data_IF_287628265159
#
_entry.id   IF_287628265159
#
_cell.length_a   1.000
_cell.length_b   1.000
_cell.length_c   1.000
_cell.angle_alpha   90.00
_cell.angle_beta   90.00
_cell.angle_gamma   90.00
#
_symmetry.space_group_name_H-M   'P 1'
#
loop_
_entity.id
_entity.type
_entity.pdbx_description
1 polymer ?
#
# COMPACT_ATOMS: atom_id res chain seq x y z
N UNK A 1 9.26 -9.47 8.96
CA UNK A 1 9.01 -8.36 9.56
C UNK A 1 7.65 -7.32 9.53
N UNK A 2 7.98 -6.71 8.30
CA UNK A 2 6.77 -5.34 8.26
C UNK A 2 5.81 -6.13 7.87
N UNK A 3 4.80 -6.99 7.10
CA UNK A 3 3.85 -7.48 6.98
C UNK A 3 3.25 -7.78 8.61
N UNK A 4 4.20 -8.82 9.34
CA UNK A 4 3.57 -9.03 10.65
C UNK A 4 3.43 -7.88 11.08
N UNK A 5 4.54 -6.56 11.41
CA UNK A 5 3.95 -5.39 12.28
C UNK A 5 2.91 -4.59 11.74
N UNK A 6 2.52 -4.54 10.50
CA UNK A 6 1.33 -4.21 10.01
C UNK A 6 0.29 -4.45 10.39
N UNK A 7 0.47 -5.80 10.65
CA UNK A 7 -0.90 -6.83 11.25
C UNK A 7 -1.17 -6.10 12.02
N UNK A 8 0.37 -6.01 13.05
CA UNK A 8 -0.09 -6.38 14.78
C UNK A 8 -0.22 -4.59 15.06
N UNK A 9 -0.05 -3.85 14.33
CA UNK A 9 -0.67 -2.74 14.16
C UNK A 9 -2.23 -2.45 14.48
N UNK A 10 -2.87 -3.79 13.69
CA UNK A 10 -4.56 -3.63 13.31
C UNK A 10 -4.85 -3.65 15.20
N UNK A 11 -4.10 -4.25 16.18
CA UNK A 11 -4.06 -4.91 17.47
C UNK A 11 -3.67 -3.94 18.14
N UNK A 12 -3.56 -2.73 18.19
CA UNK A 12 -1.86 -1.82 18.40
C UNK A 12 -0.98 -2.65 19.65
N UNK A 13 -0.61 -3.65 18.63
CA UNK A 13 0.81 -4.42 19.24
C UNK A 13 1.58 -4.44 18.34
N UNK A 14 2.16 -3.72 17.50
CA UNK A 14 2.86 -3.58 16.55
C UNK A 14 4.39 -4.24 16.40
N UNK A 15 5.20 -4.03 17.61
CA UNK A 15 5.67 -5.15 18.95
C UNK A 15 5.80 -6.23 19.04
N UNK A 16 4.61 -7.23 19.17
CA UNK A 16 4.12 -8.67 19.01
C UNK A 16 4.19 -8.84 17.22
N UNK A 17 3.18 -7.95 16.60
CA UNK A 17 3.35 -8.52 15.44
C UNK A 17 4.82 -8.99 14.53
N UNK A 18 5.00 -7.76 14.87
CA UNK A 18 6.74 -7.61 14.45
C UNK A 18 7.41 -8.59 14.66
N UNK A 19 7.81 -9.21 16.33
CA UNK A 19 8.31 -10.60 16.96
C UNK A 19 7.75 -11.51 16.17
N UNK A 20 6.39 -12.04 16.05
CA UNK A 20 6.08 -12.96 14.90
C UNK A 20 6.14 -12.78 13.66
N UNK A 21 5.86 -11.78 12.95
CA UNK A 21 6.39 -11.70 11.77
C UNK A 21 8.15 -12.04 11.41
N UNK A 22 8.86 -11.81 12.35
CA UNK A 22 10.30 -11.92 12.27
C UNK A 22 10.20 -13.62 12.64
N UNK A 23 9.82 -14.37 13.73
CA UNK A 23 9.72 -15.92 13.50
C UNK A 23 8.95 -16.57 12.30
N UNK A 24 8.28 -16.02 11.87
CA UNK A 24 7.43 -16.65 10.72
C UNK A 24 8.50 -16.67 9.63
N UNK A 25 9.57 -15.83 9.30
CA UNK A 25 10.47 -15.22 8.50
C UNK A 25 11.30 -16.30 8.25
N UNK A 26 11.60 -16.57 9.56
CA UNK A 26 12.67 -17.05 9.92
C UNK A 26 12.32 -18.78 9.69
N UNK A 27 11.06 -19.37 10.07
CA UNK A 27 10.55 -20.26 9.90
C UNK A 27 10.67 -20.55 8.21
N UNK A 28 10.12 -19.99 7.51
CA UNK A 28 10.12 -20.44 5.97
C UNK A 28 11.11 -20.01 5.52
N UNK A 29 12.26 -19.41 5.96
CA UNK A 29 14.26 -19.52 5.31
C UNK A 29 14.46 -20.98 5.74
N UNK A 30 13.91 -21.33 6.60
CA UNK A 30 14.55 -22.74 6.81
C UNK A 30 14.03 -23.24 6.03
N UNK A 31 12.67 -23.92 5.69
CA UNK A 31 12.06 -24.49 4.83
C UNK A 31 12.60 -23.97 3.54
N UNK A 32 12.54 -23.41 3.15
CA UNK A 32 13.70 -22.85 1.48
C UNK A 32 14.63 -23.01 1.19
N UNK A 33 15.70 -23.59 2.58
CA UNK A 33 16.85 -23.54 2.32
C UNK A 33 17.62 -25.15 1.53
N UNK A 34 16.55 -25.76 1.58
CA UNK A 34 16.32 -27.52 0.62
C UNK A 34 16.38 -27.17 -0.91
N UNK A 35 15.77 -26.39 -1.17
CA UNK A 35 15.32 -26.38 -2.53
C UNK A 35 16.39 -25.40 -3.34
N UNK A 36 16.78 -25.81 -4.45
CA UNK A 36 17.62 -25.44 -5.29
C UNK A 36 16.84 -23.97 -5.64
N UNK A 37 17.07 -22.70 -5.29
CA UNK A 37 16.95 -21.42 -5.53
C UNK A 37 17.27 -21.26 -6.91
N UNK A 38 16.19 -21.55 -8.39
CA UNK A 38 16.87 -21.02 -9.47
C UNK A 38 16.75 -20.16 -9.27
N UNK A 39 17.20 -18.99 -9.68
CA UNK A 39 17.52 -17.07 -9.54
C UNK A 39 16.24 -17.43 -10.39
N UNK A 40 15.16 -17.73 -10.24
CA UNK A 40 13.99 -16.89 -10.75
C UNK A 40 14.32 -15.54 -10.88
N UNK A 41 14.75 -14.93 -11.95
CA UNK A 41 15.00 -13.21 -11.90
C UNK A 41 13.48 -12.81 -11.50
N UNK A 42 13.18 -12.48 -10.66
CA UNK A 42 11.72 -12.05 -10.09
C UNK A 42 11.72 -10.56 -10.62
N UNK A 43 11.77 -10.57 -12.33
CA UNK A 43 11.47 -9.51 -12.57
C UNK A 43 9.95 -8.78 -11.99
N UNK A 44 10.18 -7.62 -11.28
CA UNK A 44 9.33 -6.72 -10.65
C UNK A 44 8.53 -6.56 -11.29
N UNK A 45 7.56 -6.71 -11.83
CA UNK A 45 6.58 -6.50 -12.95
C UNK A 45 6.87 -4.99 -13.16
N UNK A 46 6.81 -4.27 -13.91
CA UNK A 46 6.62 -3.03 -14.32
C UNK A 46 5.46 -2.09 -14.08
N UNK A 47 4.51 -3.36 -13.96
CA UNK A 47 2.99 -2.63 -13.42
C UNK A 47 2.62 -2.69 -12.07
N UNK A 48 3.56 -3.19 -11.22
CA UNK A 48 3.58 -3.20 -9.52
C UNK A 48 3.76 -1.51 -8.77
N UNK A 49 4.32 -1.19 -9.29
CA UNK A 49 4.29 0.33 -8.56
C UNK A 49 3.23 1.36 -8.95
N UNK A 50 2.59 1.37 -10.45
CA UNK A 50 1.45 1.59 -11.27
C UNK A 50 0.26 1.29 -10.74
N UNK A 51 -0.17 0.25 -10.29
CA UNK A 51 -0.88 -0.49 -9.42
C UNK A 51 -1.08 0.15 -7.98
N UNK A 52 -0.47 0.34 -7.53
CA UNK A 52 -0.14 0.95 -6.24
C UNK A 52 -0.07 2.60 -6.11
N UNK A 53 0.31 3.16 -7.53
CA UNK A 53 -0.10 4.70 -7.50
C UNK A 53 -1.59 4.89 -7.81
N UNK A 54 -2.19 3.65 -8.64
CA UNK A 54 -3.62 4.15 -9.26
C UNK A 54 -4.49 3.76 -7.88
N UNK A 55 -3.81 2.36 -6.72
CA UNK A 55 -4.84 2.45 -5.85
C UNK A 55 -4.79 3.93 -4.50
N UNK A 56 -3.61 4.16 -4.53
CA UNK A 56 -3.71 5.24 -3.82
C UNK A 56 -4.38 6.93 -4.07
N UNK A 57 -4.16 6.59 -5.55
CA UNK A 57 -5.11 7.76 -6.14
C UNK A 57 -6.76 8.00 -6.03
N UNK A 58 -7.11 6.60 -5.84
CA UNK A 58 -8.42 6.43 -5.61
C UNK A 58 -9.14 6.74 -4.06
N UNK A 59 -8.10 5.94 -3.05
CA UNK A 59 -8.08 6.23 -1.70
C UNK A 59 -8.36 8.02 -1.48
N UNK A 60 -7.45 8.65 -2.21
CA UNK A 60 -7.48 9.99 -2.19
C UNK A 60 -8.77 10.67 -2.97
N UNK A 61 -9.54 10.42 -4.21
CA UNK A 61 -10.53 10.48 -4.34
C UNK A 61 -11.89 10.03 -3.53
N UNK A 62 -11.72 8.76 -3.04
CA UNK A 62 -12.59 8.56 -2.08
C UNK A 62 -12.91 9.55 -0.60
N UNK A 63 -11.21 9.84 -0.13
CA UNK A 63 -10.96 10.66 1.18
C UNK A 63 -11.67 12.08 0.68
N UNK A 64 -11.51 12.30 -0.87
CA UNK A 64 -11.74 13.83 -1.01
C UNK A 64 -13.53 14.12 -1.03
N UNK A 65 -14.22 12.94 -1.45
CA UNK A 65 -15.45 12.86 -1.48
C UNK A 65 -15.99 12.77 -0.29
N UNK A 66 -15.59 12.31 1.01
CA UNK A 66 -15.99 11.86 2.33
C UNK A 66 -15.86 13.27 3.01
N UNK A 67 -15.38 13.80 2.80
CA UNK A 67 -15.17 15.58 3.50
C UNK A 67 -16.01 16.23 2.72
N UNK A 68 -16.36 15.99 1.92
CA UNK A 68 -18.15 16.86 1.68
C UNK A 68 -19.17 16.06 2.52
N UNK A 69 -19.52 15.35 2.79
CA UNK A 69 -20.32 14.02 3.17
C UNK A 69 -20.64 14.58 4.80
N UNK A 70 -18.89 14.48 5.07
CA UNK A 70 -19.37 15.01 6.79
C UNK A 70 -18.14 16.28 7.13
N UNK A 71 -18.44 17.68 7.05
CA UNK A 71 -17.55 18.67 7.23
C UNK A 71 -16.79 18.70 8.90
N UNK A 72 -16.49 17.72 9.44
CA UNK A 72 -15.52 18.20 10.42
C UNK A 72 -14.80 18.98 10.89
N UNK A 73 -13.63 18.89 9.82
CA UNK A 73 -12.78 19.70 8.85
C UNK A 73 -13.27 21.28 8.86
N UNK A 74 -11.35 22.18 9.55
CA UNK A 74 -11.93 23.19 9.43
C UNK A 74 -11.78 24.03 7.93
N UNK A 75 -11.33 22.94 7.25
CA UNK A 75 -11.79 23.65 5.64
C UNK A 75 -12.31 22.35 4.85
N UNK A 76 -12.98 22.03 4.83
CA UNK A 76 -13.73 20.60 4.36
C UNK A 76 -13.70 20.18 2.73
N UNK A 77 -14.10 21.71 2.22
CA UNK A 77 -14.48 22.06 0.66
C UNK A 77 -13.09 22.04 0.14
N UNK A 78 -12.34 22.93 0.48
CA UNK A 78 -10.69 23.01 0.17
C UNK A 78 -10.15 21.93 0.36
N UNK A 79 -9.46 21.14 1.25
CA UNK A 79 -8.92 19.99 1.32
C UNK A 79 -9.82 18.91 0.32
N UNK A 80 -11.11 18.53 0.45
CA UNK A 80 -11.75 17.52 -0.26
C UNK A 80 -11.36 17.90 -2.21
N UNK A 81 -11.81 19.21 -2.35
CA UNK A 81 -11.28 19.48 -3.52
C UNK A 81 -9.89 19.23 -4.27
N UNK A 82 -8.60 19.35 -3.51
CA UNK A 82 -7.40 19.12 -3.69
C UNK A 82 -7.01 17.79 -3.13
N UNK A 83 -7.59 16.67 -2.58
CA UNK A 83 -7.21 15.72 -2.40
C UNK A 83 -8.40 15.11 -3.68
N UNK A 84 -9.34 15.52 -4.26
CA UNK A 84 -10.06 14.67 -5.59
C UNK A 84 -8.95 15.43 -6.68
N UNK A 85 -8.40 15.70 -7.11
CA UNK A 85 -7.54 16.63 -7.84
C UNK A 85 -6.09 15.39 -7.73
N UNK A 86 -5.27 15.81 -6.76
CA UNK A 86 -4.32 15.11 -6.12
C UNK A 86 -4.55 13.47 -6.39
N UNK A 87 -5.41 12.77 -6.33
CA UNK A 87 -5.69 11.63 -6.39
C UNK A 87 -5.82 11.71 -8.04
N UNK A 88 -6.63 12.37 -8.91
CA UNK A 88 -6.87 12.02 -10.56
C UNK A 88 -5.97 12.07 -11.12
N UNK A 89 -5.02 12.98 -9.98
CA UNK A 89 -3.64 13.14 -11.31
C UNK A 89 -2.77 11.78 -10.78
N UNK A 90 -2.43 11.10 -9.61
CA UNK A 90 -2.13 9.81 -9.35
C UNK A 90 -2.60 8.65 -9.95
N UNK A 91 -3.82 8.97 -10.39
CA UNK A 91 -4.64 7.77 -10.74
C UNK A 91 -4.42 8.19 -12.45
N UNK A 92 -4.30 8.78 -13.46
CA UNK A 92 -3.77 8.80 -14.94
C UNK A 92 -2.10 8.65 -14.65
N UNK A 93 -1.29 9.10 -14.30
CA UNK A 93 0.29 8.62 -13.61
C UNK A 93 0.01 7.17 -13.84
N UNK A 94 -0.49 6.75 -12.93
CA UNK A 94 -0.49 5.01 -12.54
C UNK A 94 -0.86 4.36 -13.81
N UNK A 95 -2.12 4.89 -14.36
CA UNK A 95 -2.46 3.89 -16.09
C UNK A 95 -1.68 4.50 -17.22
N UNK A 96 -0.93 5.63 -17.39
CA UNK A 96 -0.23 5.56 -18.12
C UNK A 96 1.29 5.37 -17.89
N UNK A 97 1.56 4.84 -16.28
CA UNK A 97 2.59 3.94 -16.17
C UNK A 97 2.16 2.28 -16.44
N UNK A 98 1.15 1.91 -16.82
CA UNK A 98 0.51 0.84 -16.63
C UNK A 98 0.63 0.27 -18.38
N UNK A 99 0.27 1.66 -19.57
CA UNK A 99 0.37 1.34 -20.76
C UNK A 99 1.85 1.60 -21.19
N UNK A 100 2.84 1.19 -20.76
CA UNK A 100 4.11 1.62 -21.09
C UNK A 100 4.89 0.60 -20.99
#
# INVERSE_FOLDING_TARGET
MFIGAGIGLLFGRADVGGAIGMGVGFLAMAFLRGKEVRRVEVSIPKTLPSIGLTLIGLLLIATGILLFVSPELLYPYLAGVAAIMLGMFLVIMGLISIKK
#
